data_IF_942227472730
#
_entry.id   IF_942227472730
#
_cell.length_a   1.000
_cell.length_b   1.000
_cell.length_c   1.000
_cell.angle_alpha   90.00
_cell.angle_beta   90.00
_cell.angle_gamma   90.00
#
_symmetry.space_group_name_H-M   'P 1'
#
loop_
_entity.id
_entity.type
_entity.pdbx_description
1 polymer ?
#
# COMPACT_ATOMS: atom_id res chain seq x y z
N UNK A 1 -12.83 -4.47 -29.60
CA UNK A 1 -12.83 -4.20 -28.67
C UNK A 1 -11.77 -4.96 -27.59
N UNK A 2 -10.46 -3.88 -27.20
CA UNK A 2 -9.76 -4.92 -25.82
C UNK A 2 -9.64 -4.59 -24.45
N UNK A 3 -9.88 -5.33 -24.07
CA UNK A 3 -9.65 -5.46 -22.83
C UNK A 3 -8.91 -4.16 -21.97
N UNK A 4 -9.93 -3.24 -21.48
CA UNK A 4 -8.67 -2.04 -20.53
C UNK A 4 -9.09 -2.47 -19.55
N UNK A 5 -8.05 -2.78 -18.04
CA UNK A 5 -8.03 -2.76 -17.19
C UNK A 5 -8.15 -1.74 -16.17
N UNK A 6 -9.57 -2.18 -15.42
CA UNK A 6 -9.78 -1.19 -14.18
C UNK A 6 -8.89 -0.83 -13.20
N UNK A 7 -7.38 0.15 -13.62
CA UNK A 7 -6.28 -0.01 -13.13
C UNK A 7 -6.72 0.83 -11.27
N UNK A 8 -7.30 1.72 -11.48
CA UNK A 8 -7.79 2.49 -10.21
C UNK A 8 -8.78 1.73 -9.47
N UNK A 9 -9.69 0.97 -9.85
CA UNK A 9 -10.19 -0.16 -9.19
C UNK A 9 -9.82 -0.88 -8.98
N UNK A 10 -8.89 -1.47 -9.38
CA UNK A 10 -7.73 -2.43 -8.93
C UNK A 10 -6.54 -2.25 -7.99
N UNK A 11 -6.73 -1.27 -7.88
CA UNK A 11 -5.32 -0.62 -7.10
C UNK A 11 -5.93 -0.01 -5.67
N UNK A 12 -7.38 0.48 -5.68
CA UNK A 12 -7.86 1.10 -4.10
C UNK A 12 -8.48 -0.09 -3.83
N UNK A 13 -8.70 -1.42 -4.36
CA UNK A 13 -9.22 -2.59 -3.74
C UNK A 13 -8.37 -3.07 -3.14
N UNK A 14 -6.67 -3.43 -3.75
CA UNK A 14 -5.82 -3.81 -2.96
C UNK A 14 -5.21 -2.77 -1.65
N UNK A 15 -5.30 -1.68 -1.76
CA UNK A 15 -5.45 -0.58 -0.76
C UNK A 15 -5.62 -1.05 0.34
N UNK A 16 -7.07 -0.87 0.13
CA UNK A 16 -8.54 -1.01 0.86
C UNK A 16 -8.10 -2.27 1.47
N UNK A 17 -8.32 -3.12 0.96
CA UNK A 17 -8.19 -4.62 1.63
C UNK A 17 -7.19 -5.09 2.28
N UNK A 18 -5.70 -4.61 1.99
CA UNK A 18 -4.40 -4.98 2.77
C UNK A 18 -3.54 -3.72 3.46
N UNK A 19 -4.12 -2.92 3.49
CA UNK A 19 -3.52 -1.27 4.09
C UNK A 19 -3.15 -1.09 5.02
N UNK A 20 -3.77 -2.19 5.90
CA UNK A 20 -3.68 -2.34 7.22
C UNK A 20 -2.32 -3.29 7.51
N UNK A 21 -1.66 -3.92 6.82
CA UNK A 21 -0.99 -4.72 6.90
C UNK A 21 0.20 -3.27 7.05
N UNK A 22 0.80 -2.42 6.61
CA UNK A 22 1.47 -1.35 6.96
C UNK A 22 1.40 -0.67 8.30
N UNK A 23 0.31 -0.89 9.35
CA UNK A 23 0.37 -0.62 10.51
C UNK A 23 1.53 -0.73 11.61
N UNK A 24 2.02 -2.21 11.76
CA UNK A 24 2.95 -2.68 12.23
C UNK A 24 3.68 -3.49 12.05
N UNK A 25 4.13 -3.00 10.18
CA UNK A 25 4.61 -4.30 9.24
C UNK A 25 6.52 -4.33 9.58
N UNK A 26 6.78 -4.29 8.74
CA UNK A 26 8.60 -4.71 8.66
C UNK A 26 8.81 -3.34 8.49
N UNK A 27 8.28 -2.91 7.38
CA UNK A 27 8.80 -1.30 6.93
C UNK A 27 9.12 -0.35 8.18
N UNK A 28 7.59 -0.75 9.30
CA UNK A 28 8.00 0.64 10.36
C UNK A 28 8.88 0.04 11.40
N UNK A 29 8.84 -1.34 11.63
CA UNK A 29 9.70 -1.76 12.58
C UNK A 29 11.26 -1.58 12.24
N UNK A 30 11.42 -1.48 10.80
CA UNK A 30 13.36 -1.14 10.68
C UNK A 30 13.30 0.39 10.27
N UNK A 31 12.42 1.27 10.87
CA UNK A 31 12.45 2.57 10.43
C UNK A 31 12.30 2.80 8.78
N UNK A 32 11.75 2.22 8.30
CA UNK A 32 11.88 2.53 6.69
C UNK A 32 10.24 3.86 6.64
N UNK A 33 9.58 3.58 7.44
CA UNK A 33 8.59 4.09 7.80
C UNK A 33 7.97 4.54 8.73
N UNK A 34 7.86 5.50 8.62
CA UNK A 34 7.36 6.69 10.44
C UNK A 34 6.00 6.56 10.72
N UNK A 35 6.37 5.61 11.70
CA UNK A 35 5.12 5.03 12.59
C UNK A 35 3.93 5.62 12.70
N UNK A 36 3.76 7.26 13.20
CA UNK A 36 2.60 8.15 12.97
C UNK A 36 2.12 8.69 12.26
N UNK A 37 3.19 8.12 10.93
CA UNK A 37 2.48 8.75 9.37
C UNK A 37 2.30 7.64 8.55
N UNK A 38 1.95 6.23 9.18
CA UNK A 38 1.26 5.21 8.22
C UNK A 38 -0.22 5.21 8.25
N UNK A 39 -0.93 5.25 9.51
CA UNK A 39 -2.37 5.66 9.89
C UNK A 39 -2.54 6.73 8.90
N UNK A 40 -2.19 7.37 8.60
CA UNK A 40 -2.21 8.75 7.32
C UNK A 40 -1.95 8.15 6.46
N UNK A 41 -0.98 7.55 5.87
CA UNK A 41 -0.50 6.67 4.82
C UNK A 41 -1.77 6.02 4.01
N UNK A 42 -2.60 5.18 4.64
CA UNK A 42 -3.29 3.97 4.83
C UNK A 42 -4.62 4.89 4.43
N UNK A 43 -4.94 5.95 5.33
CA UNK A 43 -6.16 6.74 5.11
C UNK A 43 -6.28 7.59 3.94
N UNK A 44 -5.53 8.94 4.06
CA UNK A 44 -5.34 9.66 3.20
C UNK A 44 -4.52 9.72 1.60
N UNK A 45 -3.89 8.93 1.44
CA UNK A 45 -2.89 8.65 0.24
C UNK A 45 -4.28 8.66 -0.73
N UNK A 46 -4.95 7.54 -0.85
CA UNK A 46 -5.76 7.37 -1.56
C UNK A 46 -7.19 8.30 -2.22
N UNK A 47 -7.04 9.20 -0.99
CA UNK A 47 -7.86 10.85 -1.46
C UNK A 47 -6.82 11.70 -1.82
N UNK A 48 -5.49 11.68 -2.28
CA UNK A 48 -4.91 12.82 -3.20
C UNK A 48 -4.54 12.40 -4.40
N UNK A 49 -5.72 11.52 -5.41
CA UNK A 49 -5.50 10.66 -6.49
C UNK A 49 -4.61 10.10 -7.06
N UNK A 50 -4.43 9.80 -8.51
CA UNK A 50 -3.69 8.88 -8.82
C UNK A 50 -2.29 8.74 -8.34
N UNK A 51 -1.20 9.84 -7.87
CA UNK A 51 0.21 9.63 -7.17
C UNK A 51 -0.29 9.33 -5.97
N UNK A 52 -1.48 9.59 -5.22
CA UNK A 52 -1.26 8.80 -3.44
C UNK A 52 -1.79 7.42 -3.82
N UNK A 53 -2.81 7.12 -4.62
CA UNK A 53 -3.25 5.88 -4.55
C UNK A 53 -1.83 5.13 -4.84
N UNK A 54 -1.60 5.17 -5.75
CA UNK A 54 0.37 4.63 -6.65
C UNK A 54 1.12 4.40 -5.90
N UNK A 55 1.57 5.25 -4.88
CA UNK A 55 2.37 5.41 -3.46
C UNK A 55 1.86 4.61 -2.77
N UNK A 56 0.65 4.76 -2.19
CA UNK A 56 -0.02 3.57 -1.10
C UNK A 56 -0.26 1.90 -1.84
N UNK A 57 -0.18 2.13 -2.90
CA UNK A 57 -0.21 0.79 -3.44
C UNK A 57 0.90 0.31 -3.40
N UNK A 58 2.07 0.92 -3.69
CA UNK A 58 3.66 0.45 -3.87
C UNK A 58 3.77 -0.03 -2.31
N UNK A 59 3.44 0.44 -1.05
CA UNK A 59 4.47 0.79 0.31
C UNK A 59 3.41 -0.79 0.48
N UNK A 60 2.23 -1.28 0.11
CA UNK A 60 1.56 -2.47 0.64
C UNK A 60 2.07 -3.65 -0.25
N UNK A 61 2.53 -3.55 -1.14
CA UNK A 61 3.28 -4.51 -2.04
C UNK A 61 4.75 -4.61 -1.58
N UNK A 62 5.44 -3.83 -1.11
CA UNK A 62 6.92 -3.77 -0.93
C UNK A 62 6.51 -4.80 0.39
N UNK A 63 5.52 -4.25 1.52
CA UNK A 63 5.88 -4.75 2.72
C UNK A 63 4.77 -6.22 2.48
N UNK A 64 4.04 -6.92 1.50
CA UNK A 64 3.78 -8.00 1.23
C UNK A 64 4.77 -8.93 0.74
N UNK A 65 5.30 -8.26 -0.33
CA UNK A 65 6.78 -9.31 -1.12
C UNK A 65 7.55 -9.37 0.43
N UNK A 66 7.87 -8.07 1.24
CA UNK A 66 9.01 -8.75 2.27
C UNK A 66 8.47 -9.96 2.90
N UNK A 67 7.28 -10.04 3.34
CA UNK A 67 7.06 -10.87 4.53
C UNK A 67 6.67 -12.33 3.68
N UNK A 68 6.34 -12.71 2.62
CA UNK A 68 5.83 -13.65 1.66
C UNK A 68 7.09 -13.90 1.17
N UNK A 69 8.37 -13.14 0.60
CA UNK A 69 8.97 -13.63 0.05
C UNK A 69 10.62 -13.54 0.53
N UNK A 70 11.22 -12.66 1.40
CA UNK A 70 12.09 -12.46 1.61
C UNK A 70 12.23 -13.09 3.21
N UNK A 71 11.62 -12.67 4.14
CA UNK A 71 11.28 -13.46 5.48
C UNK A 71 10.96 -14.35 5.06
N UNK A 72 10.30 -15.25 4.29
CA UNK A 72 9.87 -16.89 4.55
C UNK A 72 11.22 -17.71 4.34
#
# INVERSE_FOLDING_TARGET
AGFQPPVHDWLSGVVNTYGDVLLEGVLVQQRILDKDKVPRAVSELRQRGWPGLFFAYKLVLLEMWYRKVVAS
#
